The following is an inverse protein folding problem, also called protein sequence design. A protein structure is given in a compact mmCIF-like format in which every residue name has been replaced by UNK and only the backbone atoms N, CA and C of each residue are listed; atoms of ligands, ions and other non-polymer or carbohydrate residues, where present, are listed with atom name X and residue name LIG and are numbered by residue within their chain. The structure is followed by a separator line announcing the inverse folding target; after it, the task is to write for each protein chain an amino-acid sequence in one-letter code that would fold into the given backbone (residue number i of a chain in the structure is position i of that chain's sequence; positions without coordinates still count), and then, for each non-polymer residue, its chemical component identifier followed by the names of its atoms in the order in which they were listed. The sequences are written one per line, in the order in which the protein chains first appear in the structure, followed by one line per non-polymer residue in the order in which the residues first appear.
data_IF_203119038777
#
_entry.id   IF_203119038777
#
_cell.length_a   1.000
_cell.length_b   1.000
_cell.length_c   1.000
_cell.angle_alpha   90.00
_cell.angle_beta   90.00
_cell.angle_gamma   90.00
#
_symmetry.space_group_name_H-M   'P 1'
#
loop_
_entity.id
_entity.type
_entity.pdbx_description
1 polymer ?
#
# COMPACT_ATOMS: atom_id res chain seq x y z
N UNK A 1 6.46 11.04 -24.70
CA UNK A 1 6.41 9.80 -23.81
C UNK A 1 7.43 9.72 -22.62
N UNK A 2 8.61 10.38 -23.50
CA UNK A 2 10.17 10.78 -22.85
C UNK A 2 10.14 11.99 -21.49
N UNK A 3 9.32 12.53 -21.38
CA UNK A 3 9.11 13.62 -20.51
C UNK A 3 8.60 13.44 -19.47
N UNK A 4 7.49 12.14 -19.58
CA UNK A 4 6.87 11.61 -17.93
C UNK A 4 7.93 11.07 -17.43
N UNK A 5 9.22 10.62 -17.80
CA UNK A 5 10.19 9.99 -16.76
C UNK A 5 11.19 10.81 -16.19
N UNK A 6 11.05 12.00 -16.51
CA UNK A 6 11.79 13.47 -16.01
C UNK A 6 11.89 13.73 -14.30
N UNK A 7 10.46 13.57 -13.68
CA UNK A 7 9.97 14.15 -12.44
C UNK A 7 9.95 12.74 -11.41
N UNK A 8 9.96 11.67 -11.77
CA UNK A 8 9.97 10.43 -11.33
C UNK A 8 12.18 10.21 -10.83
N UNK A 9 12.82 10.96 -11.50
CA UNK A 9 13.91 10.79 -11.49
C UNK A 9 14.57 11.57 -10.58
N UNK A 10 13.89 12.49 -9.65
CA UNK A 10 14.18 13.36 -8.58
C UNK A 10 14.00 12.90 -7.98
N UNK A 11 15.40 12.11 -6.93
CA UNK A 11 14.86 11.28 -5.77
C UNK A 11 15.11 11.84 -4.40
N UNK A 12 14.84 12.98 -4.13
CA UNK A 12 14.24 13.69 -3.26
C UNK A 12 12.77 13.43 -3.24
N UNK A 13 12.53 13.90 -4.33
CA UNK A 13 10.58 14.17 -4.11
C UNK A 13 10.07 12.36 -3.84
N UNK A 14 10.53 11.21 -4.09
CA UNK A 14 10.73 10.14 -4.16
C UNK A 14 10.40 9.97 -2.14
N UNK A 15 11.62 10.42 -1.74
CA UNK A 15 11.78 10.13 -0.23
C UNK A 15 11.02 11.12 0.55
N UNK A 16 10.61 12.37 0.07
CA UNK A 16 9.59 13.09 1.12
C UNK A 16 7.97 12.27 0.59
N UNK A 17 7.72 11.88 -0.33
CA UNK A 17 6.36 10.91 -0.98
C UNK A 17 6.71 9.37 -0.01
N UNK A 18 7.57 8.73 0.23
CA UNK A 18 8.19 7.88 0.93
C UNK A 18 8.02 8.08 2.44
N UNK A 19 8.27 9.22 2.81
CA UNK A 19 8.17 10.04 4.38
C UNK A 19 6.86 10.04 5.02
N UNK A 20 6.29 11.06 3.68
CA UNK A 20 4.66 11.41 4.35
C UNK A 20 3.79 10.56 4.12
N UNK A 21 4.19 8.59 3.17
CA UNK A 21 2.96 7.91 3.84
C UNK A 21 3.60 6.91 4.55
N UNK A 22 4.93 7.09 4.96
CA UNK A 22 5.58 6.34 6.32
C UNK A 22 4.68 6.79 7.41
N UNK A 23 4.93 8.45 7.27
CA UNK A 23 4.40 8.72 8.62
C UNK A 23 2.48 8.59 8.58
N UNK A 24 2.16 8.57 7.76
CA UNK A 24 0.24 7.87 7.48
C UNK A 24 -0.08 6.57 7.98
N UNK A 25 1.28 6.02 7.50
CA UNK A 25 1.07 4.02 7.72
C UNK A 25 1.17 4.19 9.05
N UNK A 26 2.32 4.96 9.79
CA UNK A 26 2.27 5.10 11.29
C UNK A 26 1.57 5.86 12.25
N UNK A 27 0.28 7.12 11.94
CA UNK A 27 -0.81 7.32 12.16
C UNK A 27 -1.66 6.46 12.04
N UNK A 28 -2.08 6.05 11.16
CA UNK A 28 -3.27 4.80 10.77
C UNK A 28 -2.73 3.86 11.84
N UNK A 29 -1.73 2.85 11.81
CA UNK A 29 -1.32 1.65 12.41
C UNK A 29 -1.55 2.20 14.63
N UNK A 30 -1.49 3.13 14.88
CA UNK A 30 -1.48 3.49 16.12
C UNK A 30 -2.88 4.09 16.37
N UNK A 31 -4.11 4.46 15.45
CA UNK A 31 -5.57 5.54 15.53
C UNK A 31 -6.37 3.85 15.05
N UNK A 32 -7.43 4.75 15.67
CA UNK A 32 -8.99 4.27 14.92
C UNK A 32 -8.96 4.03 13.70
N UNK A 33 -8.06 4.86 12.68
CA UNK A 33 -8.45 5.03 11.38
C UNK A 33 -7.75 3.80 10.66
N UNK A 34 -6.75 2.73 11.09
CA UNK A 34 -6.21 1.75 11.01
C UNK A 34 -6.53 0.53 11.22
N UNK A 35 -7.77 0.26 11.98
CA UNK A 35 -8.16 -0.92 12.39
C UNK A 35 -9.28 -0.71 12.78
N UNK A 36 -10.84 -0.40 12.05
CA UNK A 36 -12.16 -0.46 12.49
C UNK A 36 -12.68 -1.90 12.28
N UNK A 37 -12.89 -2.05 14.21
CA UNK A 37 -13.59 -3.03 14.50
C UNK A 37 -14.67 -2.77 14.28
N UNK A 38 -15.67 -3.67 13.48
CA UNK A 38 -16.49 -4.06 13.33
C UNK A 38 -16.96 -5.43 13.80
N UNK A 39 -18.00 -5.75 14.99
CA UNK A 39 -17.98 -7.68 15.16
C UNK A 39 -18.82 -8.17 13.91
N UNK A 40 -18.34 -9.56 13.47
CA UNK A 40 -17.24 -9.97 13.99
C UNK A 40 -15.90 -9.73 13.33
N UNK A 41 -15.76 -9.18 12.49
CA UNK A 41 -14.70 -8.72 11.55
C UNK A 41 -13.72 -7.39 12.03
N UNK A 42 -12.76 -7.52 12.07
CA UNK A 42 -11.64 -6.60 12.05
C UNK A 42 -11.99 -5.85 10.71
N UNK A 43 -11.64 -5.02 10.17
CA UNK A 43 -11.64 -3.81 9.10
C UNK A 43 -9.98 -3.39 9.34
N UNK A 44 -8.92 -4.03 8.71
CA UNK A 44 -7.79 -3.14 8.52
C UNK A 44 -7.87 -2.70 7.33
N UNK A 45 -7.52 -1.09 7.25
CA UNK A 45 -7.36 -0.03 6.32
C UNK A 45 -6.13 -0.04 6.37
N UNK A 46 -5.11 0.06 7.14
CA UNK A 46 -3.46 0.55 7.13
C UNK A 46 -2.72 0.08 6.28
N UNK A 47 -3.14 -0.90 5.00
CA UNK A 47 -2.16 -1.08 3.87
C UNK A 47 -2.57 -0.28 2.62
N UNK A 48 -3.32 0.79 2.88
CA UNK A 48 -3.87 1.84 1.89
C UNK A 48 -2.32 2.47 1.31
N UNK A 49 -1.15 2.53 2.12
CA UNK A 49 -0.29 3.54 2.26
C UNK A 49 0.82 2.33 1.24
N UNK A 50 0.52 1.24 1.47
CA UNK A 50 1.53 0.05 0.94
C UNK A 50 1.41 -0.19 -0.32
N UNK A 51 0.16 0.10 -1.06
CA UNK A 51 -0.77 0.72 -2.58
C UNK A 51 -0.34 2.09 -3.34
N UNK A 52 -0.23 2.92 -2.18
CA UNK A 52 0.22 3.98 -2.52
C UNK A 52 2.05 4.05 -3.26
N UNK A 53 2.34 3.42 -2.22
CA UNK A 53 3.91 3.19 -2.21
C UNK A 53 4.20 2.17 -3.42
N UNK A 54 3.70 0.84 -3.76
CA UNK A 54 4.17 0.23 -4.98
C UNK A 54 3.30 0.84 -6.29
N UNK A 55 2.39 1.92 -6.03
CA UNK A 55 1.96 2.75 -7.22
C UNK A 55 2.53 3.84 -7.76
N UNK A 56 2.86 4.01 -6.66
CA UNK A 56 4.16 5.94 -7.70
C UNK A 56 5.77 5.50 -7.10
N UNK A 57 6.06 4.92 -6.09
CA UNK A 57 7.43 4.66 -6.02
C UNK A 57 8.28 3.61 -6.19
N UNK A 58 7.37 2.41 -6.01
CA UNK A 58 7.97 1.08 -6.54
C UNK A 58 8.37 0.09 -5.70
N UNK A 59 8.68 -1.03 -6.22
CA UNK A 59 8.22 -2.47 -4.79
C UNK A 59 9.37 -1.90 -4.04
N UNK A 60 10.30 -1.96 -3.69
CA UNK A 60 11.24 -1.81 -2.74
C UNK A 60 10.65 -0.95 -1.75
N UNK A 61 10.04 -0.09 -2.06
CA UNK A 61 9.21 1.60 -1.32
C UNK A 61 7.94 0.85 -0.68
N UNK A 62 7.48 -0.40 -1.60
CA UNK A 62 6.12 -0.88 -0.96
C UNK A 62 6.49 -1.61 0.05
N UNK A 63 7.62 -2.37 -0.12
CA UNK A 63 8.03 -3.71 0.57
C UNK A 63 8.44 -3.16 1.54
N UNK A 64 9.21 -1.87 2.14
CA UNK A 64 9.67 -1.52 3.07
C UNK A 64 8.27 -0.79 4.27
N UNK A 65 7.18 -0.27 3.23
CA UNK A 65 5.85 -0.13 3.71
C UNK A 65 5.40 -1.40 4.68
N UNK A 66 5.40 -2.41 3.67
CA UNK A 66 5.03 -3.53 4.54
C UNK A 66 5.66 -4.26 6.01
N UNK A 67 6.99 -3.82 5.89
CA UNK A 67 7.84 -4.12 6.89
C UNK A 67 7.41 -2.80 7.80
N UNK A 68 6.88 -1.50 7.97
CA UNK A 68 6.62 -1.02 8.85
C UNK A 68 5.30 -1.05 9.30
N UNK A 69 4.33 -1.66 8.48
CA UNK A 69 2.85 -2.01 8.45
C UNK A 69 3.45 -3.39 9.59
N UNK A 70 4.30 -4.17 9.36
CA UNK A 70 4.41 -5.59 10.24
C UNK A 70 4.85 -5.08 11.48
N UNK A 71 5.52 -4.08 11.85
CA UNK A 71 6.63 -4.13 12.96
C UNK A 71 5.58 -3.16 13.56
N UNK A 72 4.39 -2.67 13.01
CA UNK A 72 3.81 -1.55 14.23
C UNK A 72 2.37 -2.77 14.47
N UNK A 73 2.24 -4.03 13.57
CA UNK A 73 1.52 -5.15 13.96
C UNK A 73 1.16 -5.49 15.46
N UNK A 74 2.58 -6.37 15.01
CA UNK A 74 3.70 -6.72 16.24
C UNK A 74 3.68 -5.97 17.09
N UNK A 75 4.12 -4.67 17.42
CA UNK A 75 4.03 -4.07 18.29
C UNK A 75 2.82 -3.84 19.12
N UNK A 76 1.81 -3.67 18.47
CA UNK A 76 0.10 -3.49 18.69
C UNK A 76 0.11 -4.71 19.65
N UNK A 77 0.29 -5.95 18.73
CA UNK A 77 -0.21 -6.83 19.31
C UNK A 77 0.35 -7.82 20.88
N UNK A 78 1.98 -7.13 20.70
CA UNK A 78 2.83 -7.33 21.78
C UNK A 78 2.00 -6.19 23.09
N UNK A 79 2.04 -5.18 22.78
CA UNK A 79 1.16 -3.97 24.03
C UNK A 79 -0.03 -3.75 24.42
N UNK A 80 -0.86 -4.05 23.34
CA UNK A 80 -2.10 -3.49 23.45
C UNK A 80 -3.47 -4.26 22.63
N UNK A 81 -3.28 -5.67 22.80
CA UNK A 81 -4.17 -6.47 21.89
C UNK A 81 -5.47 -6.66 22.74
N UNK A 82 -6.19 -6.61 21.37
CA UNK A 82 -7.96 -6.48 22.05
C UNK A 82 -8.53 -7.35 21.66
N UNK A 83 -7.95 -8.52 21.14
CA UNK A 83 -8.97 -9.51 21.03
C UNK A 83 -7.61 -11.50 21.45
N UNK A 84 -7.96 -11.94 22.16
CA UNK A 84 -7.02 -13.23 22.04
C UNK A 84 -6.44 -13.98 20.87
N UNK A 85 -6.68 -13.53 19.53
CA UNK A 85 -6.56 -13.90 18.43
C UNK A 85 -5.24 -13.09 18.15
N UNK A 86 -5.17 -11.91 18.82
CA UNK A 86 -3.65 -10.82 18.10
C UNK A 86 -2.85 -11.70 18.80
N UNK A 87 -2.78 -12.02 19.89
CA UNK A 87 -1.66 -12.48 20.76
C UNK A 87 -0.72 -13.25 19.49
N UNK A 88 -1.71 -13.93 18.56
CA UNK A 88 -1.01 -15.28 17.80
C UNK A 88 0.25 -13.78 16.74
N UNK A 89 -0.06 -12.74 16.47
CA UNK A 89 0.59 -11.72 16.00
C UNK A 89 1.92 -11.19 16.93
N UNK A 90 1.82 -11.35 17.94
CA UNK A 90 3.13 -10.85 19.10
C UNK A 90 3.83 -12.28 19.05
N UNK A 91 5.47 -11.97 18.83
CA UNK A 91 6.27 -13.08 19.02
C UNK A 91 7.18 -13.60 20.91
N UNK A 92 6.25 -12.32 21.87
CA UNK A 92 6.62 -12.95 23.15
C UNK A 92 5.02 -13.52 23.95
N UNK A 93 4.18 -13.24 23.13
CA UNK A 93 2.55 -14.16 23.94
C UNK A 93 2.28 -15.27 22.91
N UNK A 94 2.20 -15.20 21.56
CA UNK A 94 1.97 -16.51 20.95
C UNK A 94 2.67 -18.18 21.10
N UNK A 95 3.27 -17.65 21.88
CA UNK A 95 4.57 -19.27 22.61
C UNK A 95 4.92 -19.70 21.20
N UNK A 96 4.97 -19.21 20.28
CA UNK A 96 5.73 -19.55 18.60
C UNK A 96 6.22 -18.35 18.16
N UNK A 97 7.37 -17.73 18.28
CA UNK A 97 7.86 -16.57 18.30
C UNK A 97 8.34 -16.40 16.80
N UNK A 98 8.95 -17.43 16.06
CA UNK A 98 9.59 -17.36 14.96
C UNK A 98 8.09 -17.17 13.93
N UNK A 99 6.89 -18.50 14.05
CA UNK A 99 5.37 -18.57 13.76
C UNK A 99 4.88 -16.81 13.90
N UNK A 100 5.19 -15.88 14.68
CA UNK A 100 4.45 -14.43 15.01
C UNK A 100 5.24 -13.73 14.37
N UNK A 101 6.99 -14.15 14.03
CA UNK A 101 7.55 -13.42 13.39
C UNK A 101 7.04 -13.04 11.49
N UNK A 102 6.76 -14.33 11.35
CA UNK A 102 6.50 -15.00 9.81
C UNK A 102 4.91 -14.44 9.31
N UNK A 103 4.08 -14.31 10.55
CA UNK A 103 2.93 -13.77 10.49
C UNK A 103 2.59 -12.38 10.53
N UNK A 104 3.26 -11.37 11.34
CA UNK A 104 3.68 -10.22 11.86
C UNK A 104 4.13 -9.19 10.16
N UNK A 105 5.24 -10.28 10.30
CA UNK A 105 6.40 -8.94 9.36
C UNK A 105 6.78 -9.69 8.06
N UNK A 106 7.04 -11.00 8.56
CA UNK A 106 6.84 -11.61 6.93
C UNK A 106 5.88 -11.61 5.78
N UNK A 107 4.27 -11.57 6.24
CA UNK A 107 3.51 -11.81 5.31
C UNK A 107 2.64 -10.33 4.84
N UNK A 108 3.45 -9.14 5.40
CA UNK A 108 3.13 -7.95 5.27
C UNK A 108 4.10 -7.40 4.65
N UNK A 109 5.23 -7.67 4.46
CA UNK A 109 6.42 -7.43 3.67
C UNK A 109 6.34 -8.15 2.29
N UNK A 110 6.39 -9.39 2.16
CA UNK A 110 6.05 -10.22 1.22
C UNK A 110 4.09 -9.54 0.15
N UNK A 111 3.66 -9.25 1.03
CA UNK A 111 2.72 -8.30 0.20
C UNK A 111 2.73 -6.85 -0.15
N UNK A 112 3.61 -6.22 0.35
CA UNK A 112 3.82 -5.01 -0.30
C UNK A 112 5.03 -4.98 -1.43
N UNK A 113 5.83 -6.39 -1.81
CA UNK A 113 6.37 -6.62 -2.99
C UNK A 113 5.82 -6.82 -3.99
N UNK A 114 4.90 -8.14 -3.52
CA UNK A 114 4.07 -8.87 -4.56
C UNK A 114 2.93 -7.20 -4.88
N UNK A 115 2.48 -6.25 -4.57
CA UNK A 115 1.77 -4.97 -4.95
C UNK A 115 3.04 -4.81 -5.73
N UNK A 116 4.06 -4.28 -5.03
CA UNK A 116 5.06 -3.51 -5.48
C UNK A 116 5.26 -4.17 -7.09
N UNK A 117 5.33 -5.24 -7.45
CA UNK A 117 5.62 -6.11 -8.53
C UNK A 117 4.55 -5.82 -9.19
N UNK A 118 3.21 -6.79 -9.16
CA UNK A 118 2.03 -6.17 -9.92
C UNK A 118 2.12 -4.51 -10.22
N UNK A 119 1.93 -3.48 -9.77
CA UNK A 119 2.11 -2.71 -9.96
C UNK A 119 3.37 -2.21 -11.35
N UNK A 120 4.43 -2.43 -11.35
CA UNK A 120 5.50 -2.75 -11.95
C UNK A 120 4.88 -3.07 -13.68
N UNK A 121 4.33 -4.51 -13.05
CA UNK A 121 3.85 -5.14 -14.29
C UNK A 121 2.81 -4.34 -15.08
N UNK A 122 2.26 -3.90 -14.12
CA UNK A 122 0.42 -3.14 -14.60
C UNK A 122 0.63 -2.10 -15.50
N UNK A 123 2.51 -1.34 -15.34
CA UNK A 123 2.52 0.06 -15.39
C UNK A 123 2.94 0.04 -17.48
N UNK A 124 4.02 -1.76 -17.51
CA UNK A 124 3.77 -1.89 -19.09
C UNK A 124 3.51 -2.42 -19.81
N UNK A 125 1.45 -2.56 -19.04
CA UNK A 125 0.78 -2.79 -20.02
C UNK A 125 0.18 -1.49 -20.86
N UNK A 126 -0.78 -1.83 -22.20
CA UNK A 126 -1.29 -0.97 -22.69
C UNK A 126 -2.21 0.36 -21.70
N UNK A 127 -2.63 -0.53 -21.06
CA UNK A 127 -3.48 0.29 -20.21
C UNK A 127 -3.87 0.15 -18.46
N UNK A 128 -2.25 0.87 -18.20
CA UNK A 128 -1.78 0.94 -16.75
C UNK A 128 -2.44 1.46 -16.00
N UNK A 129 -3.77 2.40 -15.98
CA UNK A 129 -4.68 3.05 -15.27
C UNK A 129 -5.37 2.08 -15.14
N UNK A 130 -6.15 1.41 -15.65
CA UNK A 130 -7.02 0.41 -15.70
C UNK A 130 -6.13 -1.49 -14.83
N UNK A 131 -5.18 -1.51 -15.07
CA UNK A 131 -4.41 -2.40 -14.22
C UNK A 131 -4.06 -1.96 -12.81
N UNK A 132 -3.55 -0.80 -12.63
CA UNK A 132 -4.08 0.18 -11.68
C UNK A 132 -4.94 -0.35 -10.62
N UNK A 133 -5.93 0.14 -11.13
CA UNK A 133 -7.49 -0.35 -10.22
C UNK A 133 -7.89 -1.75 -10.07
N UNK A 134 -7.64 -3.10 -11.15
CA UNK A 134 -7.81 -4.23 -11.17
C UNK A 134 -6.75 -4.59 -9.64
N UNK A 135 -5.59 -4.21 -9.77
CA UNK A 135 -4.58 -4.73 -9.09
C UNK A 135 -5.06 -3.91 -7.18
N UNK A 136 -5.76 -2.31 -7.47
CA UNK A 136 -6.08 -2.10 -5.85
C UNK A 136 -7.91 -3.07 -5.52
N UNK A 137 -8.23 -3.40 -6.07
CA UNK A 137 -9.68 -4.67 -6.68
C UNK A 137 -9.16 -5.57 -5.31
N UNK A 138 -7.78 -6.00 -6.20
CA UNK A 138 -7.11 -7.41 -5.64
C UNK A 138 -6.50 -6.97 -4.40
N UNK A 139 -6.06 -6.60 -4.24
CA UNK A 139 -5.20 -6.35 -3.03
C UNK A 139 -5.36 -6.61 -1.91
N UNK A 140 -6.99 -6.51 -1.50
CA UNK A 140 -7.16 -6.75 0.06
C UNK A 140 -7.47 -8.13 0.12
N UNK A 141 -7.64 -8.97 -0.98
CA UNK A 141 -7.82 -9.99 -1.56
C UNK A 141 -6.51 -10.95 -1.22
N UNK A 142 -5.77 -10.47 -1.25
CA UNK A 142 -4.37 -10.79 -1.84
C UNK A 142 -4.00 -10.84 -0.13
N UNK A 143 -4.17 -9.39 0.65
CA UNK A 143 -3.51 -9.73 1.73
C UNK A 143 -3.76 -10.70 2.94
N UNK A 144 -5.50 -10.59 2.72
CA UNK A 144 -6.10 -11.75 3.40
C UNK A 144 -6.11 -12.96 3.11
N UNK A 145 -5.40 -13.62 1.97
CA UNK A 145 -5.48 -15.04 1.61
C UNK A 145 -3.56 -15.12 2.10
N UNK A 146 -3.11 -14.28 2.05
CA UNK A 146 -1.48 -14.37 2.77
C UNK A 146 -1.36 -14.40 4.56
N UNK A 147 -2.61 -13.59 4.85
CA UNK A 147 -2.27 -13.63 6.38
C UNK A 147 -3.10 -14.74 7.02
N UNK A 148 -4.10 -15.11 6.34
CA UNK A 148 -4.74 -16.73 6.69
C UNK A 148 -4.35 -17.80 6.45
N UNK A 149 -3.40 -17.33 5.30
CA UNK A 149 -2.52 -19.07 5.01
C UNK A 149 -1.68 -19.03 6.05
N UNK A 150 -1.04 -17.74 6.11
CA UNK A 150 0.06 -18.28 7.17
C UNK A 150 -0.17 -18.53 8.62
N UNK A 151 -1.65 -17.82 8.79
CA UNK A 151 -1.93 -18.64 10.22
C UNK A 151 -2.24 -20.07 10.21
N UNK A 152 -2.84 -20.41 9.47
CA UNK A 152 -2.72 -21.72 9.20
C UNK A 152 -1.74 -22.67 8.86
N UNK A 153 -1.40 -22.31 9.09
CA UNK A 153 0.38 -22.79 8.41
C UNK A 153 1.41 -22.87 10.22
N UNK A 154 1.26 -21.68 10.49
CA UNK A 154 2.03 -21.62 11.64
C UNK A 154 1.54 -21.78 13.15
N UNK A 155 -0.22 -22.12 12.76
CA UNK A 155 -1.22 -22.00 14.29
C UNK A 155 -2.26 -22.90 13.92
N UNK A 156 -2.21 -24.18 13.32
CA UNK A 156 -2.95 -24.90 12.92
C UNK A 156 -3.95 -25.61 13.96
N UNK A 157 -3.85 -25.06 15.15
CA UNK A 157 -5.01 -25.18 16.20
C UNK A 157 -5.43 -24.35 16.38
N UNK A 158 -5.48 -23.32 15.50
CA UNK A 158 -6.69 -22.24 15.59
C UNK A 158 -7.81 -22.50 14.33
N UNK A 159 -7.65 -24.05 13.75
CA UNK A 159 -8.54 -24.12 12.87
C UNK A 159 -8.95 -23.28 11.31
N UNK A 160 -7.81 -22.48 11.06
CA UNK A 160 -7.45 -21.69 9.97
C UNK A 160 -6.81 -22.14 8.81
N UNK A 161 -7.84 -22.22 7.85
CA UNK A 161 -7.16 -23.27 6.16
C UNK A 161 -7.25 -22.12 5.22
N UNK A 162 -6.75 -22.63 3.98
CA UNK A 162 -6.74 -21.81 2.72
C UNK A 162 -8.50 -21.30 2.39
N UNK A 163 -9.13 -22.73 3.08
CA UNK A 163 -10.75 -22.52 2.72
C UNK A 163 -10.98 -21.27 3.46
N UNK A 164 -11.16 -21.31 4.41
CA UNK A 164 -11.25 -19.94 5.11
C UNK A 164 -10.45 -18.97 4.97
N UNK A 165 -9.14 -18.33 4.38
CA UNK A 165 -8.42 -17.55 3.87
C UNK A 165 -9.34 -16.95 2.34
N UNK A 166 -9.75 -17.75 1.70
CA UNK A 166 -10.78 -17.50 0.66
C UNK A 166 -12.25 -16.89 0.37
N UNK A 167 -12.65 -17.59 1.78
CA UNK A 167 -13.98 -17.08 2.31
C UNK A 167 -13.89 -15.56 2.81
N UNK A 168 -12.51 -15.40 3.94
CA UNK A 168 -12.42 -13.61 4.58
C UNK A 168 -12.56 -12.66 3.08
N UNK A 169 -11.48 -13.51 2.05
CA UNK A 169 -11.13 -12.41 1.18
C UNK A 169 -12.45 -12.33 -0.14
N UNK A 170 -13.22 -12.97 -0.42
CA UNK A 170 -14.47 -13.03 -0.96
C UNK A 170 -15.01 -11.97 -0.25
N UNK A 171 -15.48 -11.72 1.26
CA UNK A 171 -16.04 -10.93 1.89
C UNK A 171 -14.88 -9.02 1.61
N UNK A 172 -14.55 -8.90 1.52
CA UNK A 172 -13.48 -7.78 1.46
C UNK A 172 -13.79 -6.71 0.67
N UNK A 173 -14.95 -6.82 -0.11
CA UNK A 173 -15.76 -5.87 -1.19
C UNK A 173 -15.69 -4.71 -0.84
N UNK A 174 -15.62 -3.94 0.23
CA UNK A 174 -16.02 -2.65 0.71
C UNK A 174 -14.75 -2.56 0.44
N UNK A 175 -13.30 -2.92 1.51
CA UNK A 175 -12.22 -2.59 0.79
C UNK A 175 -11.72 -2.49 -0.42
N UNK A 176 -11.77 -3.16 -0.94
CA UNK A 176 -11.52 -3.19 -2.73
C UNK A 176 -11.40 -2.34 -3.21
N UNK A 177 -13.39 -1.49 -2.71
CA UNK A 177 -13.57 -0.20 -3.21
C UNK A 177 -13.11 0.56 -2.99
N UNK A 178 -12.60 1.10 -1.32
CA UNK A 178 -12.03 1.87 -0.63
C UNK A 178 -10.32 1.53 -1.92
N UNK A 179 -9.70 0.89 -1.64
CA UNK A 179 -8.99 0.88 -2.33
C UNK A 179 -9.08 1.65 -3.61
N UNK A 180 -9.26 1.07 -4.59
CA UNK A 180 -9.76 1.30 -6.21
C UNK A 180 -10.00 2.81 -5.64
N UNK A 181 -10.82 3.57 -4.96
CA UNK A 181 -11.14 5.33 -5.01
C UNK A 181 -9.99 5.75 -4.91
N UNK A 182 -9.09 5.03 -3.48
CA UNK A 182 -8.04 5.63 -3.08
C UNK A 182 -7.06 6.28 -4.43
N UNK A 183 -6.58 4.75 -4.78
CA UNK A 183 -5.65 4.70 -6.17
C UNK A 183 -6.15 5.37 -7.21
N UNK A 184 -7.34 5.82 -7.40
CA UNK A 184 -7.66 6.45 -8.68
C UNK A 184 -7.97 7.61 -8.82
N UNK A 185 -8.24 8.28 -7.03
CA UNK A 185 -7.97 9.67 -7.04
C UNK A 185 -6.70 9.81 -7.09
N UNK A 186 -5.42 9.34 -5.88
CA UNK A 186 -4.51 9.63 -6.08
C UNK A 186 -3.64 9.73 -7.96
N UNK A 187 -4.57 8.62 -8.75
CA UNK A 187 -3.88 9.00 -9.93
C UNK A 187 -4.36 9.98 -10.99
N UNK A 188 -5.42 10.34 -10.21
CA UNK A 188 -5.86 11.79 -10.67
C UNK A 188 -5.53 12.95 -10.59
N UNK A 189 -5.31 12.82 -9.15
CA UNK A 189 -4.14 14.04 -9.27
C UNK A 189 -2.94 14.19 -9.67
N UNK A 190 -2.17 13.14 -10.08
CA UNK A 190 -0.69 13.26 -9.82
C UNK A 190 -0.68 13.95 -11.61
N UNK A 191 -1.93 13.41 -12.54
CA UNK A 191 -1.88 13.94 -13.81
C UNK A 191 -2.19 15.15 -13.74
N UNK A 192 -3.06 15.76 -12.93
CA UNK A 192 -3.47 17.09 -12.91
C UNK A 192 -2.31 18.22 -12.30
N UNK A 193 -0.92 17.41 -11.41
CA UNK A 193 -0.11 17.98 -11.13
C UNK A 193 0.95 18.19 -12.29
N UNK A 194 0.74 16.82 -12.95
CA UNK A 194 1.62 17.49 -14.47
C UNK A 194 1.18 18.13 -15.36
N UNK A 195 -0.07 18.45 -15.85
CA UNK A 195 -0.45 19.11 -16.70
C UNK A 195 -0.33 20.40 -16.26
N UNK A 196 -0.47 21.07 -14.98
CA UNK A 196 -0.29 22.36 -14.63
C UNK A 196 0.99 22.47 -14.10
N UNK A 197 2.40 21.90 -14.62
CA UNK A 197 3.66 21.79 -14.45
C UNK A 197 3.98 22.24 -15.75
N UNK A 198 3.14 21.41 -17.02
CA UNK A 198 3.55 21.81 -18.08
C UNK A 198 3.19 22.98 -18.84
N UNK A 199 1.71 23.21 -17.93
CA UNK A 199 0.81 24.85 -18.65
C UNK A 199 1.56 25.73 -17.94
N UNK A 200 2.37 25.83 -17.01
CA UNK A 200 3.53 26.81 -16.68
C UNK A 200 4.50 26.94 -16.83
N UNK A 201 5.20 25.86 -17.60
CA UNK A 201 6.63 25.87 -18.57
C UNK A 201 6.21 26.36 -19.50
N UNK A 202 5.19 25.84 -20.48
CA UNK A 202 4.44 26.33 -22.12
C UNK A 202 4.43 28.14 -21.89
N UNK A 203 3.91 28.68 -20.46
CA UNK A 203 4.00 30.22 -20.24
C UNK A 203 5.22 30.83 -20.21
N UNK A 204 6.33 30.21 -19.73
CA UNK A 204 7.78 30.47 -19.55
C UNK A 204 8.19 30.28 -20.63
N UNK A 205 7.73 29.69 -21.50
CA UNK A 205 8.86 29.16 -22.69
C UNK A 205 8.23 30.33 -23.98
N UNK A 206 6.96 30.93 -24.05
CA UNK A 206 5.80 31.94 -24.80
C UNK A 206 6.43 33.03 -24.22
N UNK A 207 7.48 33.15 -22.84
CA UNK A 207 7.48 34.69 -22.43
C UNK A 207 8.96 34.66 -23.10
N UNK A 208 9.80 33.91 -23.15
CA UNK A 208 11.00 34.08 -23.95
C UNK A 208 11.25 34.27 -25.28
N UNK A 209 10.41 33.69 -25.74
CA UNK A 209 9.80 33.83 -27.56
C UNK A 209 9.55 35.49 -27.65
N UNK A 210 8.72 35.90 -26.75
CA UNK A 210 8.27 37.56 -26.55
C UNK A 210 9.45 38.10 -26.67
N UNK A 211 10.26 38.27 -25.42
CA UNK A 211 11.64 38.70 -25.10
C UNK A 211 12.48 38.95 -26.38
N UNK A 212 12.39 37.45 -27.21
CA UNK A 212 13.44 37.02 -28.59
C UNK A 212 12.82 38.41 -29.56
N UNK A 213 11.70 38.58 -29.40
CA UNK A 213 11.13 39.55 -30.66
C UNK A 213 10.93 40.94 -30.48
N UNK A 214 11.50 41.30 -29.20
CA UNK A 214 11.37 42.64 -28.42
C UNK A 214 13.24 42.99 -28.80
N UNK A 215 14.12 42.23 -28.79
CA UNK A 215 15.72 42.14 -29.22
C UNK A 215 15.56 42.46 -30.61
N UNK A 216 14.77 42.50 -31.44
CA UNK A 216 15.00 42.44 -33.01
C UNK A 216 14.39 43.64 -33.83
#
# INVERSE_FOLDING_TARGET
MEKRRAWQRIPRFKTYQFVGLAAVEFLMSFTFLGYIHVEPISITVAYLPILLAGCFLGVWQAAAMGLFFGLASMYKASAYYVMPTDMIFSPFLSGFPLGSLLLSIGTRALFGWLVGVLFQLGRRTRHPRACAGVISLLAPKLHSVLVYSAMGLCFPALGYDFTSALHVAANDAFLALLCLVVVEAAWSLEGREELRHFGAYLDQGGGLEQQARELH
#
